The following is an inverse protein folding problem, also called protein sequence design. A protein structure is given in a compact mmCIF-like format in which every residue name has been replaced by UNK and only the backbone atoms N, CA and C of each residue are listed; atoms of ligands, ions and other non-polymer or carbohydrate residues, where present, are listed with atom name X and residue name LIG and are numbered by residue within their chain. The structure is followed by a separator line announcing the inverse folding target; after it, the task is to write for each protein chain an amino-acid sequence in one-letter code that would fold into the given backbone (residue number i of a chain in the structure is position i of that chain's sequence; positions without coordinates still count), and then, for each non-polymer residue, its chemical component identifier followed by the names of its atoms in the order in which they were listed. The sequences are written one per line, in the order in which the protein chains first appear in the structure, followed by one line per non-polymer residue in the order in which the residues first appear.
data_IF_855658129131
#
_entry.id   IF_855658129131
#
_cell.length_a   1.000
_cell.length_b   1.000
_cell.length_c   1.000
_cell.angle_alpha   90.00
_cell.angle_beta   90.00
_cell.angle_gamma   90.00
#
_symmetry.space_group_name_H-M   'P 1'
#
loop_
_entity.id
_entity.type
_entity.pdbx_description
1 polymer ?
#
# COMPACT_ATOMS: atom_id res chain seq x y z
N UNK A 1 -7.95 1.81 -11.66
CA UNK A 1 -7.29 3.11 -12.62
C UNK A 1 -8.64 3.44 -14.36
N UNK A 2 -8.68 1.66 -14.41
CA UNK A 2 -9.10 1.72 -15.76
C UNK A 2 -10.39 2.60 -15.84
N UNK A 3 -10.99 2.54 -14.82
CA UNK A 3 -12.38 2.71 -14.71
C UNK A 3 -12.89 4.69 -14.75
N UNK A 4 -11.39 5.38 -13.85
CA UNK A 4 -10.99 6.40 -13.98
C UNK A 4 -10.68 6.76 -15.57
N UNK A 5 -9.76 6.04 -16.25
CA UNK A 5 -9.35 6.57 -17.59
C UNK A 5 -10.61 6.46 -18.57
N UNK A 6 -11.64 5.59 -18.50
CA UNK A 6 -12.84 5.83 -18.98
C UNK A 6 -13.78 6.82 -18.45
N UNK A 7 -13.56 7.50 -17.57
CA UNK A 7 -14.40 8.79 -16.87
C UNK A 7 -13.99 10.05 -17.51
N UNK A 8 -12.56 9.96 -18.54
CA UNK A 8 -11.57 11.29 -18.94
C UNK A 8 -10.52 11.44 -17.84
N UNK A 9 -10.59 10.78 -16.92
CA UNK A 9 -8.79 11.05 -16.03
C UNK A 9 -7.58 10.83 -17.11
N UNK A 10 -6.95 11.54 -16.91
CA UNK A 10 -5.42 11.31 -18.01
C UNK A 10 -4.86 9.59 -17.12
N UNK A 11 -4.12 8.95 -17.80
CA UNK A 11 -3.14 8.57 -17.00
C UNK A 11 -1.79 8.79 -16.96
N UNK A 12 -1.22 9.51 -17.51
CA UNK A 12 -0.09 9.65 -17.87
C UNK A 12 0.21 11.30 -17.53
N UNK A 13 -0.58 11.94 -16.62
CA UNK A 13 -0.25 12.91 -16.20
C UNK A 13 -1.64 13.48 -14.81
N UNK A 14 -1.05 13.50 -14.15
CA UNK A 14 -2.36 14.09 -12.88
C UNK A 14 -2.16 12.97 -11.91
N UNK A 15 -3.20 12.69 -11.47
CA UNK A 15 -3.15 11.69 -9.92
C UNK A 15 -2.80 9.98 -10.27
N UNK A 16 -3.52 9.68 -11.69
CA UNK A 16 -3.60 8.38 -11.99
C UNK A 16 -2.08 7.91 -11.81
N UNK A 17 -1.22 8.92 -12.80
CA UNK A 17 0.46 8.74 -12.75
C UNK A 17 1.13 8.65 -11.68
N UNK A 18 0.94 9.61 -10.89
CA UNK A 18 1.98 9.14 -9.80
C UNK A 18 1.07 8.31 -8.80
N UNK A 19 0.19 7.49 -8.76
CA UNK A 19 -0.24 6.37 -8.04
C UNK A 19 0.42 5.08 -8.96
N UNK A 20 0.98 5.07 -10.15
CA UNK A 20 1.08 3.89 -11.15
C UNK A 20 3.02 4.23 -10.55
N UNK A 21 3.13 5.78 -10.78
CA UNK A 21 4.61 5.55 -10.13
C UNK A 21 4.87 4.95 -8.85
N UNK A 22 4.34 5.64 -7.79
CA UNK A 22 4.41 4.92 -6.52
C UNK A 22 4.65 3.70 -6.06
N UNK A 23 3.56 3.20 -7.02
CA UNK A 23 3.18 1.69 -7.40
C UNK A 23 4.09 1.08 -7.14
N UNK A 24 4.99 1.38 -8.11
CA UNK A 24 6.43 0.97 -8.85
C UNK A 24 7.67 0.91 -7.84
N UNK A 25 7.83 2.20 -7.23
CA UNK A 25 8.74 2.97 -5.72
C UNK A 25 8.44 1.52 -4.82
N UNK A 26 6.73 1.31 -4.91
CA UNK A 26 6.64 0.60 -3.30
C UNK A 26 6.97 -1.03 -3.60
N UNK A 27 6.77 -1.56 -5.00
CA UNK A 27 7.65 -2.96 -5.39
C UNK A 27 9.00 -2.66 -5.28
N UNK A 28 9.57 -2.24 -5.52
CA UNK A 28 10.86 -2.09 -5.81
C UNK A 28 11.35 -2.18 -4.13
N UNK A 29 10.76 -1.08 -3.52
CA UNK A 29 10.91 -1.19 -2.28
C UNK A 29 10.77 -2.71 -1.37
N UNK A 30 9.69 -3.19 -1.76
CA UNK A 30 9.14 -4.21 -0.93
C UNK A 30 10.59 -5.20 -1.67
N UNK A 31 10.70 -5.27 -2.72
CA UNK A 31 12.27 -6.46 -3.32
C UNK A 31 13.27 -6.04 -2.50
N UNK A 32 13.61 -4.72 -2.59
CA UNK A 32 14.93 -4.53 -1.63
C UNK A 32 15.04 -4.95 0.04
N UNK A 33 13.64 -4.70 0.68
CA UNK A 33 13.61 -5.16 2.09
C UNK A 33 13.83 -6.97 1.82
N UNK A 34 13.43 -7.65 1.01
CA UNK A 34 13.07 -8.88 0.74
C UNK A 34 14.80 -10.01 1.10
N UNK A 35 15.33 -8.90 -0.15
CA UNK A 35 16.89 -9.14 -1.01
C UNK A 35 18.02 -8.84 0.82
N UNK A 36 17.50 -7.76 1.59
CA UNK A 36 18.26 -7.76 2.76
C UNK A 36 17.76 -8.44 3.58
N UNK A 37 16.40 -9.24 3.79
CA UNK A 37 16.05 -10.00 4.89
C UNK A 37 16.89 -11.52 4.54
N UNK A 38 17.33 -11.73 3.33
CA UNK A 38 17.56 -12.75 2.94
C UNK A 38 18.86 -12.62 3.37
N UNK A 39 19.99 -11.41 3.22
CA UNK A 39 21.30 -11.05 3.24
C UNK A 39 21.39 -11.17 4.88
N UNK A 40 20.27 -10.59 5.77
CA UNK A 40 20.44 -10.93 7.24
C UNK A 40 20.42 -12.75 8.12
N UNK A 41 19.82 -13.27 7.02
CA UNK A 41 19.70 -14.37 7.29
C UNK A 41 20.99 -15.07 7.11
N UNK A 42 21.99 -14.51 5.91
CA UNK A 42 23.20 -15.07 5.64
C UNK A 42 24.07 -14.51 6.36
N UNK A 43 23.97 -13.21 7.43
CA UNK A 43 24.77 -12.58 8.81
C UNK A 43 25.58 -11.55 7.41
N UNK A 44 24.71 -11.10 6.19
CA UNK A 44 25.65 -10.40 5.50
C UNK A 44 25.89 -9.05 6.61
N UNK A 45 26.82 -8.32 6.32
CA UNK A 45 27.38 -6.93 6.66
C UNK A 45 26.58 -5.80 6.59
N UNK A 46 25.84 -5.41 7.24
CA UNK A 46 24.72 -3.72 7.18
C UNK A 46 23.05 -4.40 6.46
N UNK A 47 23.12 -5.47 6.38
CA UNK A 47 22.00 -5.93 5.82
C UNK A 47 20.77 -5.84 7.03
N UNK A 48 20.87 -5.34 7.98
CA UNK A 48 19.96 -5.10 9.05
C UNK A 48 19.97 -3.78 9.02
N UNK A 49 20.90 -3.17 8.78
CA UNK A 49 20.83 -1.39 8.19
C UNK A 49 20.06 -1.10 7.40
N UNK A 50 20.46 -1.95 6.02
CA UNK A 50 19.61 -1.51 4.98
C UNK A 50 18.29 -1.91 4.68
N UNK A 51 17.84 -3.14 5.47
CA UNK A 51 16.40 -3.22 5.50
C UNK A 51 15.46 -2.25 6.67
N UNK A 52 16.24 -1.69 7.52
CA UNK A 52 15.21 -0.75 8.42
C UNK A 52 15.36 0.08 7.69
N UNK A 53 16.69 0.76 7.00
CA UNK A 53 16.22 2.09 5.92
C UNK A 53 15.22 2.16 4.65
N UNK A 54 15.15 0.85 4.34
CA UNK A 54 14.12 0.34 3.01
C UNK A 54 12.79 1.00 3.85
N UNK A 55 12.68 -0.22 4.97
CA UNK A 55 11.56 -0.43 5.58
C UNK A 55 10.67 1.15 5.82
N UNK A 56 11.52 2.08 6.79
CA UNK A 56 11.47 3.53 6.71
C UNK A 56 11.31 4.43 5.56
N UNK A 57 11.63 4.14 4.35
CA UNK A 57 12.00 5.00 3.15
C UNK A 57 9.95 4.34 2.95
N UNK A 58 9.92 3.18 2.69
CA UNK A 58 8.61 2.34 2.46
C UNK A 58 7.18 2.64 3.23
N UNK A 59 7.33 2.90 4.51
CA UNK A 59 6.44 3.77 5.52
C UNK A 59 5.91 5.11 4.75
N UNK A 60 7.35 5.97 4.42
CA UNK A 60 7.10 7.05 4.33
C UNK A 60 6.13 7.36 2.94
N UNK A 61 7.10 6.22 2.03
CA UNK A 61 6.49 6.53 0.55
C UNK A 61 4.99 5.97 0.52
N UNK A 62 4.14 5.40 1.44
CA UNK A 62 2.97 4.46 1.94
C UNK A 62 2.04 5.52 2.58
N UNK A 63 2.83 6.38 3.48
CA UNK A 63 1.87 7.62 4.34
C UNK A 63 1.34 8.24 2.80
N UNK A 64 2.47 9.05 2.28
CA UNK A 64 2.06 9.97 1.40
C UNK A 64 1.03 9.51 0.28
N UNK A 65 1.04 8.20 0.12
CA UNK A 65 0.45 7.07 -1.32
C UNK A 65 -1.00 7.51 -0.60
N UNK A 66 -1.35 6.95 0.66
CA UNK A 66 -2.31 6.59 1.21
C UNK A 66 -3.14 8.40 1.48
N UNK A 67 -2.35 9.21 1.76
CA UNK A 67 -3.16 10.59 1.94
C UNK A 67 -3.42 10.77 0.43
N UNK A 68 -3.05 10.43 -1.14
CA UNK A 68 -3.65 11.02 -2.09
C UNK A 68 -4.45 10.16 -2.46
N UNK A 69 -4.28 9.06 -2.26
CA UNK A 69 -5.93 8.13 -2.16
C UNK A 69 -7.34 9.28 -1.73
N UNK A 70 -7.25 9.24 -0.24
CA UNK A 70 -7.91 9.40 0.45
C UNK A 70 -8.29 11.33 0.28
N UNK A 71 -7.53 11.94 -0.19
CA UNK A 71 -7.70 13.63 -0.03
C UNK A 71 -7.90 14.06 -1.83
N UNK A 72 -7.42 13.25 -2.72
CA UNK A 72 -7.33 13.50 -4.19
C UNK A 72 -8.23 12.17 -4.85
N UNK A 73 -7.64 11.28 -5.27
CA UNK A 73 -7.81 10.24 -6.01
C UNK A 73 -9.36 9.81 -5.42
N UNK A 74 -9.75 8.77 -4.70
CA UNK A 74 -10.80 9.23 -3.83
C UNK A 74 -12.10 10.04 -3.97
N UNK A 75 -11.68 11.38 -3.65
CA UNK A 75 -12.77 12.03 -4.02
C UNK A 75 -13.23 12.78 -5.57
N UNK A 76 -11.99 12.23 -6.27
CA UNK A 76 -12.17 12.65 -7.92
C UNK A 76 -12.92 11.16 -8.07
N UNK A 77 -12.94 9.99 -7.94
CA UNK A 77 -13.41 8.74 -8.58
C UNK A 77 -15.02 8.90 -7.79
N UNK A 78 -15.34 9.50 -6.87
CA UNK A 78 -16.46 10.00 -6.45
C UNK A 78 -17.51 10.89 -7.37
N UNK A 79 -16.58 11.92 -7.41
CA UNK A 79 -17.37 12.94 -8.85
C UNK A 79 -17.36 12.82 -10.26
N UNK A 80 -16.19 11.46 -10.63
CA UNK A 80 -16.24 10.89 -12.22
C UNK A 80 -16.39 9.54 -11.98
N UNK A 81 -17.09 8.87 -11.32
CA UNK A 81 -17.61 7.54 -11.69
C UNK A 81 -18.93 7.57 -11.26
N UNK A 82 -19.89 6.91 -11.87
CA UNK A 82 -21.38 6.53 -11.55
C UNK A 82 -21.57 5.68 -10.38
N UNK A 83 -22.74 5.64 -9.57
CA UNK A 83 -23.00 4.82 -9.00
C UNK A 83 -22.92 3.14 -9.34
N UNK A 84 -23.22 2.94 -10.43
CA UNK A 84 -22.96 1.30 -11.04
C UNK A 84 -21.63 1.34 -11.38
N UNK A 85 -20.84 2.03 -11.80
CA UNK A 85 -19.40 1.93 -11.92
C UNK A 85 -18.76 1.59 -10.22
N UNK A 86 -18.99 2.05 -9.24
CA UNK A 86 -18.90 1.99 -8.14
C UNK A 86 -18.83 1.03 -7.42
N UNK A 87 -20.12 0.49 -7.58
CA UNK A 87 -20.74 -0.63 -7.66
C UNK A 87 -20.45 -2.34 -7.87
N UNK A 88 -19.91 -1.83 -9.44
CA UNK A 88 -19.26 -2.66 -10.01
C UNK A 88 -17.82 -2.95 -8.98
N UNK A 89 -17.20 -2.05 -8.71
CA UNK A 89 -15.71 -1.90 -8.48
C UNK A 89 -15.50 -2.77 -7.46
N UNK A 90 -16.53 -2.19 -5.97
CA UNK A 90 -16.60 -2.95 -4.85
C UNK A 90 -17.13 -4.22 -5.02
N UNK A 91 -17.66 -4.78 -5.53
CA UNK A 91 -17.90 -6.12 -5.89
C UNK A 91 -16.59 -7.28 -6.29
N UNK A 92 -15.95 -6.09 -7.58
CA UNK A 92 -14.74 -6.38 -7.92
C UNK A 92 -13.62 -6.63 -6.32
N UNK A 93 -13.39 -5.89 -5.62
CA UNK A 93 -13.01 -5.86 -4.73
C UNK A 93 -12.85 -6.90 -4.02
N UNK A 94 -14.13 -7.15 -3.27
CA UNK A 94 -14.58 -8.26 -2.04
C UNK A 94 -14.57 -9.60 -2.67
N UNK A 95 -14.73 -9.65 -4.29
CA UNK A 95 -14.29 -11.13 -4.84
C UNK A 95 -12.79 -11.05 -4.98
N UNK A 96 -12.06 -10.30 -4.91
CA UNK A 96 -10.23 -10.73 -4.81
C UNK A 96 -9.92 -10.93 -3.63
N UNK A 97 -10.15 -10.16 -2.42
CA UNK A 97 -10.20 -10.48 -0.86
C UNK A 97 -10.74 -11.61 -0.70
N UNK A 98 -11.60 -12.17 -1.57
CA UNK A 98 -12.35 -13.71 -0.92
C UNK A 98 -11.62 -14.69 -1.54
N UNK A 99 -11.34 -14.51 -3.05
CA UNK A 99 -10.95 -15.86 -4.10
C UNK A 99 -9.25 -15.68 -4.06
N UNK A 100 -8.82 -14.24 -3.88
CA UNK A 100 -7.30 -14.15 -4.15
C UNK A 100 -6.34 -14.48 -2.99
N UNK A 101 -7.11 -13.17 -2.08
CA UNK A 101 -6.30 -12.97 -0.89
C UNK A 101 -6.77 -14.16 0.35
N UNK A 102 -8.00 -14.28 0.16
CA UNK A 102 -8.83 -15.63 1.17
C UNK A 102 -9.02 -15.11 1.91
N UNK A 103 -10.13 -15.59 2.44
CA UNK A 103 -10.77 -15.87 3.88
C UNK A 103 -10.22 -15.51 5.01
N UNK A 104 -10.06 -14.47 5.63
CA UNK A 104 -9.40 -14.09 7.45
C UNK A 104 -8.23 -13.57 7.14
N UNK A 105 -7.92 -13.41 5.81
CA UNK A 105 -6.15 -13.11 5.46
C UNK A 105 -6.22 -11.74 5.78
N UNK A 106 -7.00 -11.00 5.78
CA UNK A 106 -7.08 -9.42 5.82
C UNK A 106 -7.01 -8.85 7.30
N UNK A 107 -7.66 -10.23 8.32
CA UNK A 107 -7.97 -9.84 9.29
C UNK A 107 -7.08 -10.34 10.40
N UNK A 108 -6.48 -11.61 9.65
CA UNK A 108 -5.12 -11.89 9.75
C UNK A 108 -3.76 -10.51 10.27
N UNK A 109 -3.64 -9.91 8.95
CA UNK A 109 -2.77 -8.81 9.13
C UNK A 109 -3.00 -8.00 9.57
N UNK A 110 -4.01 -7.57 10.11
CA UNK A 110 -5.07 -6.29 11.49
C UNK A 110 -4.43 -7.05 12.50
N UNK A 111 -4.48 -8.26 13.04
CA UNK A 111 -4.45 -8.49 14.03
C UNK A 111 -2.45 -8.02 14.48
N UNK A 112 -1.88 -8.77 13.14
CA UNK A 112 -0.24 -8.47 13.12
C UNK A 112 -0.64 -7.16 13.29
N UNK A 113 -0.56 -6.58 12.71
CA UNK A 113 -0.45 -4.81 12.33
C UNK A 113 -0.82 -4.55 14.20
N UNK A 114 -1.72 -4.91 14.62
CA UNK A 114 -2.16 -4.66 15.93
C UNK A 114 -0.89 -5.39 16.96
N UNK A 115 -0.34 -6.28 16.90
CA UNK A 115 0.44 -6.78 18.15
C UNK A 115 1.92 -5.87 18.01
N UNK A 116 2.31 -5.87 16.44
CA UNK A 116 3.24 -4.77 16.54
C UNK A 116 3.45 -3.55 16.89
N UNK A 117 1.95 -2.73 16.86
CA UNK A 117 2.06 -1.68 17.13
C UNK A 117 1.85 -1.39 18.68
N UNK A 118 1.36 -2.48 19.53
CA UNK A 118 1.31 -2.53 20.94
C UNK A 118 2.56 -3.36 21.68
N UNK A 119 3.88 -3.75 20.50
CA UNK A 119 4.63 -4.12 21.25
C UNK A 119 5.70 -2.84 20.94
N UNK A 120 6.01 -1.99 19.89
CA UNK A 120 6.72 -1.05 19.85
C UNK A 120 6.89 0.40 19.92
N UNK A 121 5.35 0.66 19.45
CA UNK A 121 4.75 1.81 19.68
C UNK A 121 4.17 2.38 20.84
N UNK A 122 3.75 1.61 21.87
CA UNK A 122 3.55 1.98 23.08
C UNK A 122 4.64 2.49 23.86
N UNK A 123 6.12 2.17 23.17
CA UNK A 123 6.88 2.03 24.21
C UNK A 123 7.79 3.91 24.05
N UNK A 124 7.19 4.58 23.13
CA UNK A 124 7.28 5.84 22.61
C UNK A 124 6.86 6.78 23.13
N UNK A 125 5.19 6.68 23.54
CA UNK A 125 4.40 7.24 23.84
C UNK A 125 4.48 7.36 25.98
N UNK A 126 4.59 6.12 26.28
CA UNK A 126 5.01 6.31 27.57
C UNK A 126 6.52 6.72 28.18
N UNK A 127 7.28 7.04 27.44
CA UNK A 127 8.70 7.92 27.51
C UNK A 127 8.23 9.51 27.58
#
# INVERSE_FOLDING_TARGET
FPALEKAGVARERGPIGIMLDEHQAGRSLIKDMDDALNGMARSEDRAGLNFARQARDYAELLSGHIDKEDNVLFPLADTRLDRKTQDSLKKGFERIEREVIGPGRHREFKRLVGRLGKKYLKKTESA
#
